data_IF_029201953906
#
_entry.id   IF_029201953906
#
_cell.length_a   1.000
_cell.length_b   1.000
_cell.length_c   1.000
_cell.angle_alpha   90.00
_cell.angle_beta   90.00
_cell.angle_gamma   90.00
#
_symmetry.space_group_name_H-M   'P 1'
#
loop_
_entity.id
_entity.type
_entity.pdbx_description
1 polymer ?
#
# COMPACT_ATOMS: atom_id res chain seq x y z
N UNK A 1 -5.86 4.61 19.55
CA UNK A 1 -4.57 3.34 20.41
C UNK A 1 -3.92 2.83 19.26
N UNK A 2 -2.57 3.09 20.12
CA UNK A 2 -1.27 3.12 19.27
C UNK A 2 -0.92 1.67 19.99
N UNK A 3 -1.00 0.52 18.68
CA UNK A 3 0.01 -0.91 18.91
C UNK A 3 1.14 -0.59 18.33
N UNK A 4 2.18 0.08 19.65
CA UNK A 4 3.27 0.10 19.90
C UNK A 4 4.22 -1.11 20.20
N UNK A 5 3.11 -1.76 20.61
CA UNK A 5 4.10 -3.41 20.67
C UNK A 5 4.27 -4.69 19.72
N UNK A 6 3.18 -4.06 18.40
CA UNK A 6 3.16 -4.61 17.18
C UNK A 6 4.26 -3.59 15.93
N UNK A 7 4.60 -2.49 16.36
CA UNK A 7 5.27 -1.73 15.81
C UNK A 7 6.49 -2.48 15.00
N UNK A 8 7.17 -2.82 15.89
CA UNK A 8 8.73 -3.53 15.79
C UNK A 8 8.27 -5.30 14.53
N UNK A 9 7.23 -5.69 14.40
CA UNK A 9 7.36 -6.66 13.18
C UNK A 9 6.13 -6.40 12.49
N UNK A 10 5.99 -4.98 12.16
CA UNK A 10 4.66 -4.52 11.25
C UNK A 10 6.01 -4.28 9.73
N UNK A 11 6.95 -3.77 9.63
CA UNK A 11 7.76 -4.09 8.40
C UNK A 11 9.05 -4.95 8.73
N UNK A 12 9.85 -5.68 7.89
CA UNK A 12 10.89 -5.65 7.74
C UNK A 12 11.73 -4.65 6.47
N UNK A 13 13.40 -4.88 6.52
CA UNK A 13 13.98 -4.43 5.55
C UNK A 13 15.09 -4.81 5.55
N UNK A 14 15.64 -5.08 4.45
CA UNK A 14 17.29 -5.13 3.90
C UNK A 14 17.91 -4.42 2.77
N UNK A 15 19.09 -3.99 3.49
CA UNK A 15 19.63 -3.41 2.09
C UNK A 15 20.93 -4.23 1.71
N UNK A 16 21.36 -3.87 0.86
CA UNK A 16 22.01 -4.35 0.15
C UNK A 16 23.08 -3.15 -0.60
N UNK A 17 24.43 -3.20 0.27
CA UNK A 17 25.37 -1.80 -0.41
C UNK A 17 26.15 -2.88 -2.12
N UNK A 18 25.95 -2.20 -2.90
CA UNK A 18 26.50 -2.27 -4.11
C UNK A 18 27.80 -2.07 -4.27
N UNK A 19 27.91 -0.55 -3.75
CA UNK A 19 29.26 0.01 -3.72
C UNK A 19 29.01 1.21 -2.81
N UNK A 20 30.28 2.20 -2.52
CA UNK A 20 29.71 3.56 -1.82
C UNK A 20 29.06 4.40 -1.97
N UNK A 21 28.55 4.30 -3.29
CA UNK A 21 27.34 4.78 -3.89
C UNK A 21 25.98 4.56 -3.88
N UNK A 22 25.66 2.96 -3.81
CA UNK A 22 24.35 2.72 -4.69
C UNK A 22 24.14 1.45 -3.83
N UNK A 23 23.04 0.98 -3.24
CA UNK A 23 22.83 0.34 -2.64
C UNK A 23 21.15 -0.05 -3.24
N UNK A 24 20.83 -1.27 -3.09
CA UNK A 24 19.26 -1.66 -2.79
C UNK A 24 18.83 -2.03 -1.80
N UNK A 25 17.36 -1.56 -1.59
CA UNK A 25 16.71 -1.34 -0.54
C UNK A 25 15.59 -2.21 -0.53
N UNK A 26 15.09 -3.43 0.03
CA UNK A 26 13.75 -3.84 -0.11
C UNK A 26 13.26 -3.93 1.04
N UNK A 27 11.70 -3.10 1.05
CA UNK A 27 11.00 -3.46 1.80
C UNK A 27 9.74 -4.81 2.54
N UNK A 28 9.92 -5.59 3.30
CA UNK A 28 8.86 -5.86 3.85
C UNK A 28 7.97 -5.65 4.04
N UNK A 29 6.30 -5.46 3.69
CA UNK A 29 4.92 -4.68 4.39
C UNK A 29 3.96 -5.81 4.71
N UNK A 30 3.73 -5.87 5.78
CA UNK A 30 2.44 -6.65 5.91
C UNK A 30 0.91 -5.99 5.75
N UNK A 31 0.85 -6.33 4.81
CA UNK A 31 -0.52 -5.12 4.47
C UNK A 31 -2.09 -5.38 5.52
N UNK A 32 -2.15 -4.34 6.45
CA UNK A 32 -3.02 -4.19 7.12
C UNK A 32 -4.69 -4.49 6.33
N UNK A 33 -5.66 -4.97 6.89
CA UNK A 33 -7.09 -4.79 6.19
C UNK A 33 -7.77 -4.04 7.03
N UNK A 34 -8.32 -3.01 5.82
CA UNK A 34 -9.38 -1.87 6.94
C UNK A 34 -10.22 -2.49 7.93
N UNK A 35 -9.92 -2.34 9.24
CA UNK A 35 -10.86 -2.94 9.72
C UNK A 35 -11.29 -2.05 11.24
N UNK A 36 -12.48 -2.33 11.56
CA UNK A 36 -12.86 -0.89 12.79
C UNK A 36 -12.83 -2.47 13.76
N UNK A 37 -12.37 -2.14 14.90
CA UNK A 37 -12.84 -2.90 16.24
C UNK A 37 -13.20 -2.02 17.47
N UNK A 38 -14.52 -2.47 17.66
CA UNK A 38 -15.14 -1.78 18.67
C UNK A 38 -15.26 -2.79 20.24
N UNK A 39 -15.20 -2.47 21.41
CA UNK A 39 -15.27 -2.82 22.37
C UNK A 39 -16.81 -2.59 22.57
N UNK A 40 -18.02 -3.59 22.71
CA UNK A 40 -18.84 -3.45 23.61
C UNK A 40 -19.80 -4.84 24.48
N UNK A 41 -19.93 -4.85 25.78
CA UNK A 41 -19.96 -5.41 26.92
C UNK A 41 -19.12 -6.51 27.46
N UNK A 42 -17.80 -6.11 26.58
CA UNK A 42 -16.73 -6.87 26.93
C UNK A 42 -16.45 -7.81 25.75
N UNK A 43 -17.37 -7.32 24.67
CA UNK A 43 -16.97 -8.24 23.50
C UNK A 43 -16.46 -7.23 23.01
N UNK A 44 -15.53 -7.94 21.99
CA UNK A 44 -14.74 -7.18 20.67
C UNK A 44 -15.21 -7.75 19.49
N UNK A 45 -16.07 -6.62 18.64
CA UNK A 45 -16.78 -6.83 17.08
C UNK A 45 -15.73 -6.15 15.91
N UNK A 46 -15.28 -6.97 15.57
CA UNK A 46 -14.78 -6.77 14.26
C UNK A 46 -15.79 -6.43 13.16
N UNK A 47 -15.03 -5.40 12.44
CA UNK A 47 -16.23 -5.04 11.21
C UNK A 47 -14.96 -4.75 9.89
N UNK A 48 -15.02 -5.72 9.35
CA UNK A 48 -14.23 -5.14 7.75
C UNK A 48 -14.82 -4.54 6.53
N UNK A 49 -14.30 -3.41 6.60
CA UNK A 49 -14.53 -1.74 5.53
C UNK A 49 -14.49 -2.46 4.25
N UNK A 50 -14.86 -2.11 3.21
CA UNK A 50 -14.70 -2.45 1.78
C UNK A 50 -13.38 -1.29 1.14
N UNK A 51 -12.93 -1.23 0.32
CA UNK A 51 -11.58 -0.82 0.01
C UNK A 51 -12.20 0.68 -0.54
N UNK A 52 -11.40 1.74 0.38
CA UNK A 52 -12.05 2.70 -0.40
C UNK A 52 -12.37 3.66 -1.63
N UNK A 53 -12.94 3.59 -2.07
CA UNK A 53 -13.68 4.56 -3.18
C UNK A 53 -12.51 5.49 -4.02
N UNK A 54 -11.51 4.96 -5.00
CA UNK A 54 -10.37 5.76 -5.56
C UNK A 54 -11.47 7.09 -6.05
N UNK A 55 -10.10 8.30 -5.54
CA UNK A 55 -9.92 9.89 -5.74
C UNK A 55 -10.83 10.16 -7.14
N UNK A 56 -11.75 11.45 -7.14
CA UNK A 56 -12.36 11.52 -8.51
C UNK A 56 -10.97 11.48 -9.80
N UNK A 57 -9.82 11.45 -9.57
CA UNK A 57 -8.94 12.18 -10.66
C UNK A 57 -8.16 10.48 -10.53
N UNK A 58 -8.64 9.34 -10.01
CA UNK A 58 -7.92 7.54 -10.56
C UNK A 58 -8.15 7.40 -11.88
N UNK A 59 -7.16 7.56 -12.41
CA UNK A 59 -7.02 7.28 -13.85
C UNK A 59 -6.71 5.94 -13.73
N UNK A 60 -7.29 5.17 -14.48
CA UNK A 60 -7.50 3.93 -14.49
C UNK A 60 -6.34 3.04 -15.65
N UNK A 61 -5.85 4.00 -17.06
CA UNK A 61 -5.40 3.75 -17.91
C UNK A 61 -4.85 5.00 -18.00
N UNK A 62 -3.35 5.31 -19.14
CA UNK A 62 -2.91 6.04 -19.82
C UNK A 62 -2.90 5.61 -21.39
N UNK A 63 -3.24 6.58 -22.27
CA UNK A 63 -3.10 6.57 -23.32
C UNK A 63 -2.06 7.42 -23.69
N UNK A 64 -0.60 6.91 -24.38
CA UNK A 64 0.20 8.57 -24.98
C UNK A 64 -0.40 8.30 -26.77
N UNK A 65 -0.97 9.61 -27.09
CA UNK A 65 -0.64 9.24 -28.85
C UNK A 65 0.06 10.25 -29.15
N UNK A 66 1.12 10.37 -30.06
CA UNK A 66 1.84 11.07 -31.34
C UNK A 66 1.56 11.45 -32.42
N UNK A 67 1.05 12.16 -33.21
CA UNK A 67 0.52 12.02 -34.74
C UNK A 67 -0.53 11.27 -34.51
N UNK A 68 -1.37 10.61 -33.91
CA UNK A 68 -2.49 10.20 -34.07
C UNK A 68 -2.28 8.91 -33.98
N UNK A 69 -1.16 8.08 -33.74
CA UNK A 69 -1.10 6.96 -33.22
C UNK A 69 -0.69 7.06 -31.87
N UNK A 70 -0.88 5.41 -31.15
CA UNK A 70 -0.48 4.98 -29.99
C UNK A 70 1.16 4.69 -29.90
N UNK A 71 1.90 5.38 -29.17
CA UNK A 71 2.95 4.91 -28.65
C UNK A 71 3.04 4.24 -27.22
N UNK A 72 1.85 4.49 -26.58
CA UNK A 72 2.34 3.77 -25.31
C UNK A 72 1.13 3.39 -24.41
N UNK A 73 0.84 2.87 -23.82
CA UNK A 73 -0.08 2.47 -22.66
C UNK A 73 -0.09 1.88 -22.05
N UNK A 74 -0.55 2.00 -20.63
CA UNK A 74 -0.63 1.33 -19.02
C UNK A 74 -2.18 1.39 -18.86
N UNK A 75 -2.03 0.09 -17.78
CA UNK A 75 -3.44 0.32 -16.99
C UNK A 75 -2.74 -0.22 -15.64
N UNK A 76 -3.73 0.25 -14.87
CA UNK A 76 -3.48 0.68 -12.99
C UNK A 76 -4.50 -0.87 -12.55
#
# INVERSE_FOLDING_TARGET
MTNLDKRQDSFTFEADYLDNKVCYISFDIKLTKRTIVKEQDGVLTVTHLDEPVPPEYFVKSYKVNVDGKTVAEWAV
#
